data_IF_450580191118
#
_entry.id   IF_450580191118
#
_cell.length_a   1.000
_cell.length_b   1.000
_cell.length_c   1.000
_cell.angle_alpha   90.00
_cell.angle_beta   90.00
_cell.angle_gamma   90.00
#
_symmetry.space_group_name_H-M   'P 1'
#
loop_
_entity.id
_entity.type
_entity.pdbx_description
1 polymer ?
#
# COMPACT_ATOMS: atom_id res chain seq x y z
N UNK A 1 0.78 -22.81 38.65
CA UNK A 1 0.86 -21.82 39.30
C UNK A 1 -0.21 -20.89 38.45
N UNK A 2 -1.19 -20.28 39.07
CA UNK A 2 -1.75 -19.04 38.59
C UNK A 2 -1.49 -17.77 38.37
N UNK A 3 -0.43 -17.63 36.90
CA UNK A 3 0.09 -16.39 37.24
C UNK A 3 -0.94 -15.10 37.04
N UNK A 4 -0.64 -14.20 37.40
CA UNK A 4 -1.72 -13.05 37.66
C UNK A 4 -2.04 -12.82 36.15
N UNK A 5 -3.14 -13.00 35.41
CA UNK A 5 -4.04 -12.79 34.32
C UNK A 5 -3.72 -11.09 33.38
N UNK A 6 -3.24 -10.23 34.76
CA UNK A 6 -2.97 -9.05 33.73
C UNK A 6 -1.02 -8.85 33.92
N UNK A 7 -0.41 -10.00 34.12
CA UNK A 7 0.63 -9.68 34.36
C UNK A 7 1.38 -8.95 33.03
N UNK A 8 1.92 -8.13 32.46
CA UNK A 8 2.72 -7.46 30.98
C UNK A 8 1.35 -6.51 30.37
N UNK A 9 0.10 -6.17 31.09
CA UNK A 9 -1.00 -5.77 30.27
C UNK A 9 -0.99 -4.09 30.10
N UNK A 10 -0.77 -3.62 29.02
CA UNK A 10 -0.49 -2.17 28.47
C UNK A 10 -1.94 -1.34 28.55
N UNK A 11 -1.37 -0.51 29.03
CA UNK A 11 -2.52 0.87 28.99
C UNK A 11 -2.51 1.43 27.24
N UNK A 12 -3.67 1.23 26.69
CA UNK A 12 -3.13 1.62 24.90
C UNK A 12 -4.54 2.96 24.76
N UNK A 13 -5.52 3.20 25.42
CA UNK A 13 -6.57 4.32 25.36
C UNK A 13 -7.63 4.42 26.42
N UNK A 14 -7.59 5.71 26.96
CA UNK A 14 -8.62 6.19 27.73
C UNK A 14 -10.03 6.91 27.16
N UNK A 15 -10.73 6.34 27.53
CA UNK A 15 -11.53 6.78 26.89
C UNK A 15 -12.76 7.42 28.38
N UNK A 16 -13.83 8.12 27.69
CA UNK A 16 -15.17 8.96 28.35
C UNK A 16 -16.02 8.59 27.46
N UNK A 17 -17.50 7.85 27.92
CA UNK A 17 -18.61 7.83 26.89
C UNK A 17 -19.63 7.61 28.15
N UNK A 18 -20.76 8.87 27.81
CA UNK A 18 -22.12 8.86 28.77
C UNK A 18 -21.30 9.34 30.79
N UNK A 19 -20.47 9.81 30.48
CA UNK A 19 -20.04 10.53 31.46
C UNK A 19 -19.30 9.70 32.05
N UNK A 20 -19.10 8.34 31.78
CA UNK A 20 -18.10 7.40 32.81
C UNK A 20 -17.02 7.41 31.69
N UNK A 21 -16.23 6.73 32.35
CA UNK A 21 -14.45 6.41 32.17
C UNK A 21 -14.04 4.89 32.04
N UNK A 22 -13.37 4.59 31.42
CA UNK A 22 -13.17 3.34 30.39
C UNK A 22 -11.85 3.45 30.01
N UNK A 23 -11.12 2.15 30.63
CA UNK A 23 -9.52 2.09 30.32
C UNK A 23 -9.61 0.96 29.17
N UNK A 24 -8.98 1.02 27.88
CA UNK A 24 -8.44 0.01 26.70
C UNK A 24 -6.68 -0.22 27.34
N UNK A 25 -7.22 -1.78 27.49
CA UNK A 25 -5.45 -2.29 28.06
C UNK A 25 -5.58 -3.29 27.03
N UNK A 26 -4.24 -3.56 26.71
CA UNK A 26 -4.04 -4.39 25.55
C UNK A 26 -3.26 -5.54 26.18
N UNK A 27 -3.54 -7.03 26.15
CA UNK A 27 -3.12 -8.19 26.97
C UNK A 27 -2.52 -9.09 26.01
N UNK A 28 -1.73 -10.20 25.97
CA UNK A 28 -0.69 -11.01 25.38
C UNK A 28 -1.46 -11.88 25.95
N UNK A 29 -2.69 -12.83 25.24
CA UNK A 29 -2.97 -14.17 25.48
C UNK A 29 -2.46 -15.19 24.75
N UNK A 30 -1.63 -16.21 25.70
CA UNK A 30 -1.42 -17.04 24.85
C UNK A 30 -2.50 -17.82 24.23
N UNK A 31 -2.85 -18.30 22.72
CA UNK A 31 -3.62 -19.15 21.82
C UNK A 31 -2.97 -20.09 21.68
N UNK A 32 -2.03 -20.69 21.88
CA UNK A 32 -1.21 -22.23 21.39
C UNK A 32 -0.12 -21.50 22.01
N UNK A 33 1.23 -23.10 22.18
CA UNK A 33 2.19 -23.03 22.85
C UNK A 33 3.44 -22.23 22.30
N UNK A 34 3.49 -20.92 22.79
CA UNK A 34 4.46 -19.95 22.17
C UNK A 34 3.46 -18.84 21.08
N UNK A 35 2.46 -18.90 20.92
CA UNK A 35 1.95 -17.95 20.27
C UNK A 35 0.76 -16.93 21.10
N UNK A 36 0.97 -15.59 21.09
CA UNK A 36 0.37 -14.77 21.89
C UNK A 36 -0.46 -14.08 21.19
N UNK A 37 -1.59 -13.67 21.29
CA UNK A 37 -2.45 -12.86 20.92
C UNK A 37 -2.76 -11.51 21.56
N UNK A 38 -2.69 -10.35 20.42
CA UNK A 38 -3.23 -9.28 21.55
C UNK A 38 -5.06 -9.07 21.78
N UNK A 39 -5.16 -8.78 22.99
CA UNK A 39 -6.60 -8.85 22.95
C UNK A 39 -6.78 -7.62 24.22
N UNK A 40 -7.80 -7.29 23.74
CA UNK A 40 -8.34 -5.86 24.57
C UNK A 40 -9.19 -6.05 25.46
N UNK A 41 -9.28 -5.69 26.83
CA UNK A 41 -9.86 -5.90 27.76
C UNK A 41 -9.75 -4.16 28.09
N UNK A 42 -11.46 -4.20 28.79
CA UNK A 42 -11.57 -2.74 29.37
C UNK A 42 -12.39 -2.70 30.71
N UNK A 43 -11.58 -1.58 31.34
CA UNK A 43 -11.82 -1.70 32.71
C UNK A 43 -12.51 -0.26 33.29
N UNK A 44 -13.51 -0.45 33.37
CA UNK A 44 -14.72 0.81 33.97
C UNK A 44 -14.33 1.63 34.89
N UNK A 45 -14.89 2.48 35.09
CA UNK A 45 -14.61 3.56 36.30
C UNK A 45 -13.44 4.26 36.79
N UNK A 46 -13.03 5.26 37.32
CA UNK A 46 -11.90 6.10 37.69
C UNK A 46 -11.07 5.32 38.18
N UNK A 47 -11.52 4.66 39.92
CA UNK A 47 -10.59 4.09 41.10
C UNK A 47 -10.51 2.62 40.15
N UNK A 48 -10.95 2.11 39.56
CA UNK A 48 -10.14 0.90 38.92
C UNK A 48 -9.14 0.84 37.78
N UNK A 49 -9.38 1.89 37.08
CA UNK A 49 -8.73 2.67 35.99
C UNK A 49 -7.08 2.85 36.53
N UNK A 50 -7.32 3.95 38.23
CA UNK A 50 -6.04 4.69 38.63
C UNK A 50 -5.20 2.94 39.34
N UNK A 51 -6.69 2.52 40.11
CA UNK A 51 -6.11 1.17 40.62
C UNK A 51 -4.93 0.62 39.78
N UNK A 52 -5.57 0.00 38.33
CA UNK A 52 -4.46 -0.64 37.64
C UNK A 52 -3.63 -0.13 36.97
N UNK A 53 -3.47 1.57 36.80
CA UNK A 53 -2.37 1.93 36.41
C UNK A 53 -1.04 1.95 37.69
N UNK A 54 -1.34 2.07 38.93
CA UNK A 54 -0.42 2.05 39.93
C UNK A 54 -0.08 0.82 39.78
N UNK A 55 -0.62 -0.76 39.53
CA UNK A 55 -0.13 -2.37 39.83
C UNK A 55 0.28 -2.22 38.46
N UNK A 56 0.16 -2.19 37.55
CA UNK A 56 0.76 -2.71 36.04
C UNK A 56 1.40 -1.70 35.26
N UNK A 57 1.62 -0.69 35.50
CA UNK A 57 2.01 0.59 34.94
C UNK A 57 3.32 0.85 35.62
N UNK A 58 4.70 0.54 35.31
CA UNK A 58 6.55 0.77 35.95
C UNK A 58 5.99 2.67 35.96
N UNK A 59 5.42 3.17 35.18
CA UNK A 59 5.30 4.13 34.52
C UNK A 59 4.32 5.61 35.28
N UNK A 60 4.99 5.59 36.97
CA UNK A 60 3.94 6.51 37.19
C UNK A 60 3.41 7.90 36.76
N UNK A 61 3.67 8.48 35.22
CA UNK A 61 3.75 9.35 34.94
C UNK A 61 2.26 9.39 33.88
N UNK A 62 1.97 7.93 34.04
CA UNK A 62 0.63 8.02 33.23
C UNK A 62 -0.55 8.16 34.11
N UNK A 63 -0.38 7.47 35.11
CA UNK A 63 -1.20 7.76 36.72
C UNK A 63 -1.92 9.26 36.64
N UNK A 64 -0.35 9.81 36.93
CA UNK A 64 -0.40 11.22 36.85
C UNK A 64 -1.26 11.99 36.20
N UNK A 65 -0.61 11.41 35.30
CA UNK A 65 -1.62 12.00 33.32
C UNK A 65 -2.99 11.86 33.45
N UNK A 66 -3.82 10.56 34.17
CA UNK A 66 -4.85 9.80 33.74
C UNK A 66 -5.60 10.71 34.96
N UNK A 67 -5.24 11.79 36.17
CA UNK A 67 -5.75 12.01 37.03
C UNK A 67 -6.42 13.71 36.23
N UNK A 68 -5.34 14.19 35.90
CA UNK A 68 -5.19 15.14 35.14
C UNK A 68 -6.44 15.40 34.54
N UNK A 69 -6.76 14.53 33.05
CA UNK A 69 -7.14 14.03 32.10
C UNK A 69 -8.51 14.16 32.95
N UNK A 70 -9.26 13.02 33.60
CA UNK A 70 -10.27 13.40 34.50
C UNK A 70 -10.98 14.36 35.10
N UNK A 71 -10.02 15.36 35.56
CA UNK A 71 -10.61 16.19 36.28
C UNK A 71 -10.66 17.69 35.31
N UNK A 72 -9.47 18.02 34.19
CA UNK A 72 -10.09 18.82 33.27
C UNK A 72 -11.11 18.29 32.24
N UNK A 73 -11.08 17.38 31.51
CA UNK A 73 -11.96 16.82 30.46
C UNK A 73 -13.44 17.03 31.34
N UNK A 74 -14.15 17.87 30.16
CA UNK A 74 -15.82 18.47 30.15
C UNK A 74 -16.18 17.49 28.75
N UNK A 75 -17.77 17.46 29.09
CA UNK A 75 -18.48 16.80 28.04
C UNK A 75 -18.32 15.27 28.07
N UNK A 76 -19.48 14.64 27.58
CA UNK A 76 -19.60 13.09 27.63
C UNK A 76 -19.18 12.11 26.86
N UNK A 77 -18.71 12.66 25.83
CA UNK A 77 -17.61 11.58 25.28
C UNK A 77 -16.21 12.63 25.49
N UNK A 78 -15.14 11.32 25.17
CA UNK A 78 -13.67 12.05 24.71
C UNK A 78 -12.25 10.62 24.79
N UNK A 79 -11.89 10.93 24.04
CA UNK A 79 -10.87 9.80 24.05
C UNK A 79 -9.59 10.07 23.87
N UNK A 80 -8.30 9.74 24.58
CA UNK A 80 -7.05 9.82 24.82
C UNK A 80 -6.40 8.67 24.23
N UNK A 81 -4.69 8.62 23.64
CA UNK A 81 -3.93 7.48 23.61
C UNK A 81 -3.06 7.78 24.75
N UNK A 82 -2.10 6.28 24.87
CA UNK A 82 -1.44 6.59 25.71
C UNK A 82 -0.01 7.30 24.77
N UNK A 83 0.97 7.90 24.82
CA UNK A 83 2.19 8.50 24.33
C UNK A 83 3.16 8.98 25.42
N UNK A 84 4.08 7.83 25.07
CA UNK A 84 5.62 8.64 26.33
C UNK A 84 4.69 8.97 28.10
N UNK A 85 4.45 8.20 28.25
CA UNK A 85 3.67 8.57 29.63
C UNK A 85 2.69 9.66 30.06
N UNK A 86 2.21 10.04 28.80
CA UNK A 86 1.57 10.72 28.71
C UNK A 86 0.22 10.78 28.48
N UNK A 87 -1.52 11.08 28.61
CA UNK A 87 -2.73 10.54 27.68
C UNK A 87 -2.51 11.47 26.86
N UNK A 88 -2.49 11.46 25.29
CA UNK A 88 -2.98 12.48 24.46
C UNK A 88 -4.17 12.79 23.44
N UNK A 89 -4.61 13.40 23.83
CA UNK A 89 -6.31 13.59 23.13
C UNK A 89 -6.21 13.19 21.60
N UNK A 90 -6.98 12.08 21.20
CA UNK A 90 -6.75 10.98 19.67
C UNK A 90 -7.08 11.92 18.77
N UNK A 91 -8.19 13.35 18.85
CA UNK A 91 -8.57 14.15 17.95
C UNK A 91 -7.24 15.04 17.42
N UNK A 92 -5.97 15.43 18.91
CA UNK A 92 -4.74 16.05 18.52
C UNK A 92 -3.75 14.75 17.86
N UNK A 93 -3.81 13.92 18.39
CA UNK A 93 -2.59 12.87 17.54
C UNK A 93 -2.73 12.76 16.33
N UNK A 94 -4.21 12.57 16.07
CA UNK A 94 -4.75 12.41 14.38
C UNK A 94 -4.60 14.00 13.37
N UNK A 95 -4.58 14.76 14.35
CA UNK A 95 -4.27 16.05 13.89
C UNK A 95 -2.60 16.14 13.60
N UNK A 96 -1.59 16.19 14.53
CA UNK A 96 -0.44 16.10 14.68
C UNK A 96 0.29 15.19 13.70
N UNK A 97 -0.24 14.01 13.38
CA UNK A 97 -0.09 12.88 12.09
C UNK A 97 -0.41 13.36 11.10
N UNK A 98 -1.60 13.88 10.78
CA UNK A 98 -1.25 14.55 9.43
C UNK A 98 -0.67 15.44 9.07
N UNK A 99 -0.14 16.75 10.00
CA UNK A 99 0.39 17.63 10.17
C UNK A 99 1.87 17.12 9.27
N UNK A 100 2.12 16.04 10.04
CA UNK A 100 3.65 15.42 10.06
C UNK A 100 3.56 14.35 8.79
N UNK A 101 2.76 13.94 8.18
CA UNK A 101 2.65 13.15 6.85
C UNK A 101 2.10 14.35 5.84
N UNK A 102 1.77 15.56 6.14
CA UNK A 102 1.72 16.51 4.72
C UNK A 102 3.06 16.99 5.16
N UNK A 103 4.26 17.46 5.85
CA UNK A 103 5.14 17.70 5.79
C UNK A 103 6.51 16.91 5.30
N UNK A 104 6.27 15.66 5.69
CA UNK A 104 6.85 14.07 4.97
C UNK A 104 6.50 14.14 3.50
N UNK A 105 5.18 14.41 2.99
CA UNK A 105 4.92 14.58 1.66
C UNK A 105 5.91 15.76 0.68
N UNK A 106 5.35 16.79 1.47
CA UNK A 106 6.52 18.07 0.78
C UNK A 106 7.82 18.05 0.41
N UNK A 107 8.62 17.25 1.59
CA UNK A 107 10.06 16.59 1.91
C UNK A 107 10.39 15.76 0.16
N UNK A 108 9.58 14.77 0.23
CA UNK A 108 9.28 13.84 -0.46
C UNK A 108 9.23 14.36 -1.58
N UNK A 109 8.66 14.99 -2.25
CA UNK A 109 7.83 15.69 -3.44
C UNK A 109 9.13 16.46 -3.48
N UNK A 110 10.21 17.51 -2.58
CA UNK A 110 11.48 18.50 -3.11
C UNK A 110 12.42 17.33 -3.27
N UNK A 111 12.35 16.47 -2.80
CA UNK A 111 13.57 14.98 -3.08
C UNK A 111 13.32 14.17 -4.62
N UNK A 112 12.15 14.40 -4.69
CA UNK A 112 12.21 13.63 -6.48
C UNK A 112 12.20 14.89 -7.29
N UNK A 113 11.91 15.91 -7.47
CA UNK A 113 12.31 17.32 -8.03
C UNK A 113 13.69 17.30 -8.10
N UNK A 114 14.77 17.11 -7.16
CA UNK A 114 15.92 17.20 -7.01
C UNK A 114 16.58 15.68 -7.46
N UNK A 115 15.79 14.38 -7.65
CA UNK A 115 16.57 13.38 -8.27
C UNK A 115 15.85 13.48 -9.91
N UNK A 116 14.96 14.38 -10.24
CA UNK A 116 14.81 14.47 -11.28
C UNK A 116 15.77 15.19 -12.44
N UNK A 117 16.05 16.30 -11.67
CA UNK A 117 16.85 17.22 -12.34
C UNK A 117 18.60 16.78 -12.17
N UNK A 118 18.86 16.05 -11.20
CA UNK A 118 20.32 15.53 -11.28
C UNK A 118 20.23 14.08 -12.70
N UNK A 119 19.34 13.65 -12.12
CA UNK A 119 19.11 12.64 -13.53
C UNK A 119 19.17 13.29 -15.13
N UNK A 120 18.62 14.52 -15.29
CA UNK A 120 18.60 15.72 -16.53
C UNK A 120 20.36 15.80 -16.43
N UNK A 121 20.76 16.70 -15.91
CA UNK A 121 22.11 16.30 -15.04
C UNK A 121 23.45 15.76 -15.72
N UNK A 122 23.41 14.45 -15.58
CA UNK A 122 23.62 13.36 -15.83
C UNK A 122 23.76 13.67 -17.74
N UNK A 123 22.90 13.49 -18.03
CA UNK A 123 22.42 13.23 -19.53
C UNK A 123 22.81 14.33 -19.78
N UNK A 124 22.88 15.75 -19.63
CA UNK A 124 23.53 16.75 -20.06
C UNK A 124 24.79 16.35 -20.45
N UNK A 125 25.78 15.75 -18.78
CA UNK A 125 26.82 15.94 -19.07
C UNK A 125 27.53 14.81 -19.65
N UNK A 126 26.61 13.64 -20.10
CA UNK A 126 27.31 12.87 -20.98
C UNK A 126 26.99 12.76 -22.57
N UNK A 127 26.48 13.86 -22.58
CA UNK A 127 26.44 14.52 -24.54
C UNK A 127 27.64 15.55 -24.28
N UNK A 128 27.93 16.34 -23.27
CA UNK A 128 29.11 17.11 -23.55
C UNK A 128 30.23 16.39 -23.04
N UNK A 129 30.75 14.81 -22.52
CA UNK A 129 31.76 14.08 -22.81
C UNK A 129 31.55 13.59 -24.44
N UNK A 130 30.41 13.20 -24.70
CA UNK A 130 30.58 12.39 -26.69
C UNK A 130 30.86 13.60 -27.28
N UNK A 131 30.46 15.56 -27.13
CA UNK A 131 30.99 16.26 -27.85
C UNK A 131 32.41 16.42 -27.53
N UNK A 132 32.71 16.60 -27.09
CA UNK A 132 34.31 16.47 -26.38
C UNK A 132 35.39 15.63 -27.33
N UNK A 133 34.90 14.45 -26.85
CA UNK A 133 35.54 13.35 -27.44
C UNK A 133 35.37 13.00 -28.85
N UNK A 134 34.25 13.56 -29.79
CA UNK A 134 34.46 13.90 -31.19
C UNK A 134 35.10 15.08 -31.79
N UNK A 135 35.60 16.34 -30.62
CA UNK A 135 36.45 17.20 -31.19
C UNK A 135 37.84 17.05 -30.91
N UNK A 136 37.99 16.17 -29.55
CA UNK A 136 39.64 15.82 -29.57
C UNK A 136 39.55 14.69 -30.69
N UNK A 137 38.79 13.89 -31.15
CA UNK A 137 38.82 12.93 -32.35
C UNK A 137 39.61 13.61 -33.29
N UNK A 138 38.78 14.62 -33.63
CA UNK A 138 39.17 16.26 -34.94
C UNK A 138 40.19 16.08 -34.71
N UNK A 139 40.58 17.07 -33.24
CA UNK A 139 41.66 17.76 -33.52
C UNK A 139 43.24 16.56 -33.27
N UNK A 140 42.49 15.34 -33.08
CA UNK A 140 43.89 14.71 -32.47
C UNK A 140 44.28 13.23 -34.01
N UNK A 141 42.74 13.63 -34.66
CA UNK A 141 43.16 13.02 -36.11
C UNK A 141 44.64 12.71 -37.02
N UNK A 142 45.41 11.92 -37.15
CA UNK A 142 46.76 12.23 -37.81
C UNK A 142 46.58 12.30 -39.31
N UNK A 143 45.32 12.32 -40.01
CA UNK A 143 45.15 12.91 -41.10
C UNK A 143 45.19 14.38 -40.96
N UNK A 144 44.70 15.00 -39.97
CA UNK A 144 44.79 16.82 -39.59
C UNK A 144 45.63 17.38 -39.10
N UNK A 145 46.96 16.57 -38.87
CA UNK A 145 48.42 16.57 -38.44
C UNK A 145 48.92 17.38 -39.57
N UNK A 146 49.32 16.60 -40.83
CA UNK A 146 50.02 17.01 -41.79
C UNK A 146 48.99 18.19 -42.68
N UNK A 147 48.06 18.39 -42.43
CA UNK A 147 47.22 19.31 -43.19
C UNK A 147 47.58 20.65 -42.22
N UNK A 148 47.91 20.70 -41.07
CA UNK A 148 48.60 22.03 -40.62
C UNK A 148 50.39 21.90 -40.41
N UNK A 149 50.88 20.78 -40.93
CA UNK A 149 52.14 21.12 -41.28
C UNK A 149 52.96 21.43 -42.91
N UNK A 150 52.09 20.75 -43.60
CA UNK A 150 51.86 21.52 -44.82
C UNK A 150 51.06 23.18 -45.21
N UNK A 151 50.47 23.42 -44.04
CA UNK A 151 49.18 24.72 -44.56
C UNK A 151 50.74 26.06 -44.07
N UNK A 152 52.44 25.94 -43.82
CA UNK A 152 52.87 27.30 -43.10
C UNK A 152 53.74 27.98 -44.25
N UNK A 153 53.22 27.54 -45.64
CA UNK A 153 53.17 29.04 -46.40
C UNK A 153 52.62 29.98 -46.19
N UNK A 154 53.15 31.05 -45.79
CA UNK A 154 52.04 32.21 -45.39
C UNK A 154 51.51 33.01 -46.31
N UNK A 155 50.05 33.60 -46.79
CA UNK A 155 50.17 34.50 -47.67
C UNK A 155 49.92 36.05 -46.42
N UNK A 156 51.08 36.22 -46.93
CA UNK A 156 51.03 37.67 -45.66
C UNK A 156 49.89 38.87 -46.27
N UNK A 157 48.66 38.75 -45.23
CA UNK A 157 47.76 39.64 -45.98
C UNK A 157 46.20 40.00 -44.96
N UNK A 158 46.47 41.04 -44.51
CA UNK A 158 45.31 41.79 -44.10
C UNK A 158 45.03 41.77 -43.10
N UNK A 159 45.11 42.67 -42.07
CA UNK A 159 44.19 42.93 -40.66
C UNK A 159 42.27 43.08 -41.09
N UNK A 160 41.70 42.26 -40.11
CA UNK A 160 40.18 42.73 -40.13
C UNK A 160 39.56 42.08 -38.78
N UNK A 161 39.42 42.70 -37.82
CA UNK A 161 38.92 42.30 -36.45
C UNK A 161 37.54 42.17 -36.68
N UNK A 162 36.84 41.00 -36.23
CA UNK A 162 34.93 40.91 -36.09
C UNK A 162 34.50 41.25 -34.67
N UNK A 163 34.16 42.52 -35.32
CA UNK A 163 33.14 43.41 -34.01
C UNK A 163 32.26 42.44 -33.68
N UNK A 164 32.29 42.12 -32.21
CA UNK A 164 31.34 41.34 -31.02
C UNK A 164 30.60 42.69 -31.07
N UNK A 165 29.44 42.04 -31.31
CA UNK A 165 27.80 42.74 -30.76
C UNK A 165 27.65 42.41 -29.24
N UNK A 166 27.14 43.62 -28.42
CA UNK A 166 26.87 42.80 -27.28
C UNK A 166 25.65 42.53 -27.42
N UNK A 167 24.95 41.26 -26.75
CA UNK A 167 23.76 40.66 -26.02
C UNK A 167 23.49 41.27 -24.81
N UNK A 168 22.66 42.03 -24.58
CA UNK A 168 22.10 42.23 -23.55
C UNK A 168 20.79 41.62 -23.05
N UNK A 169 19.98 42.15 -21.92
CA UNK A 169 18.51 41.46 -21.52
C UNK A 169 18.54 40.58 -20.46
N UNK A 170 19.02 40.08 -19.61
CA UNK A 170 18.33 39.28 -18.27
C UNK A 170 16.87 40.28 -18.43
N UNK A 171 15.89 38.81 -18.28
CA UNK A 171 14.34 39.38 -18.18
C UNK A 171 14.36 39.18 -16.47
N UNK A 172 13.69 40.76 -16.11
CA UNK A 172 12.88 40.04 -14.56
C UNK A 172 11.86 39.28 -14.57
N UNK A 173 11.14 38.28 -13.54
CA UNK A 173 10.50 37.63 -13.16
C UNK A 173 9.26 38.70 -12.84
N UNK A 174 7.85 39.23 -13.28
CA UNK A 174 7.19 39.55 -13.20
C UNK A 174 6.26 39.64 -11.94
N UNK A 175 6.00 40.36 -11.04
CA UNK A 175 5.07 39.88 -9.98
C UNK A 175 3.85 39.62 -10.25
N UNK A 176 2.86 38.68 -9.76
CA UNK A 176 1.78 38.35 -9.90
C UNK A 176 0.76 38.43 -8.54
N UNK A 177 0.45 39.57 -8.27
CA UNK A 177 -0.47 39.34 -7.16
C UNK A 177 -1.84 39.12 -7.53
N UNK A 178 -2.63 38.18 -6.36
CA UNK A 178 -4.01 37.79 -7.23
C UNK A 178 -4.79 37.14 -6.26
N UNK A 179 -5.11 37.88 -5.53
CA UNK A 179 -6.40 37.04 -4.50
C UNK A 179 -7.61 36.60 -5.01
N UNK A 180 -8.26 35.50 -4.58
CA UNK A 180 -9.61 35.66 -4.08
C UNK A 180 -10.57 34.91 -3.57
N UNK A 181 -11.24 34.85 -2.31
CA UNK A 181 -12.01 34.18 -2.03
C UNK A 181 -13.13 33.71 -1.88
N UNK A 182 -13.65 32.31 -2.77
CA UNK A 182 -14.89 32.10 -2.09
C UNK A 182 -14.86 30.76 -1.25
N UNK A 183 -15.76 30.64 -0.06
CA UNK A 183 -16.94 31.11 0.88
C UNK A 183 -18.08 30.21 -0.15
N UNK A 184 -18.73 28.63 -0.18
CA UNK A 184 -19.78 27.91 -0.08
C UNK A 184 -19.71 27.91 1.48
N UNK A 185 -21.01 27.50 1.69
CA UNK A 185 -21.37 26.94 3.07
C UNK A 185 -22.67 25.87 2.72
N UNK A 186 -22.18 24.91 4.24
CA UNK A 186 -23.31 24.21 3.81
C UNK A 186 -24.80 23.14 2.96
N UNK A 187 -25.07 22.46 3.09
CA UNK A 187 -26.38 21.39 3.99
C UNK A 187 -26.02 20.22 4.30
N UNK A 188 -27.37 19.96 5.20
CA UNK A 188 -27.11 18.69 6.24
C UNK A 188 -28.23 17.53 6.23
N UNK A 189 -27.92 16.64 6.25
CA UNK A 189 -28.32 15.42 7.45
C UNK A 189 -29.79 15.10 6.28
N UNK A 190 -30.74 13.79 7.33
CA UNK A 190 -30.18 12.68 7.67
C UNK A 190 -31.56 11.33 7.67
N UNK A 191 -31.22 10.07 7.19
CA UNK A 191 -32.11 9.18 7.69
C UNK A 191 -31.19 7.76 7.52
N UNK A 192 -31.62 6.50 8.49
CA UNK A 192 -32.47 6.29 9.76
C UNK A 192 -33.54 4.81 9.61
N UNK A 193 -33.43 3.58 8.99
CA UNK A 193 -34.16 2.64 9.49
C UNK A 193 -33.15 1.44 9.41
N UNK A 194 -33.60 0.26 10.35
CA UNK A 194 -34.01 -0.48 11.38
C UNK A 194 -34.63 -1.40 10.51
N UNK A 195 -34.05 -2.79 11.26
CA UNK A 195 -34.48 -4.52 11.15
C UNK A 195 -34.09 -5.22 10.06
N UNK A 196 -33.83 -6.46 10.13
CA UNK A 196 -34.98 -7.39 11.10
C UNK A 196 -34.27 -8.70 11.51
N UNK A 197 -34.96 -9.36 11.88
CA UNK A 197 -34.72 -10.93 12.39
C UNK A 197 -34.34 -12.17 11.47
N UNK A 198 -34.00 -13.17 11.53
CA UNK A 198 -33.67 -14.49 13.03
C UNK A 198 -34.44 -15.47 12.11
N UNK A 199 -33.56 -16.46 11.70
CA UNK A 199 -34.14 -17.71 11.50
C UNK A 199 -33.04 -19.20 11.75
N UNK A 200 -33.78 -19.67 12.79
CA UNK A 200 -33.38 -20.84 13.50
C UNK A 200 -34.00 -21.88 11.81
N UNK A 201 -32.97 -22.93 11.71
CA UNK A 201 -33.37 -24.07 10.99
C UNK A 201 -32.62 -25.63 11.35
N UNK A 202 -32.96 -26.52 11.18
CA UNK A 202 -32.13 -28.07 12.31
C UNK A 202 -32.56 -28.81 11.24
N UNK A 203 -31.95 -30.17 10.79
CA UNK A 203 -31.93 -31.91 10.25
C UNK A 203 -30.37 -32.11 10.03
N UNK A 204 -29.50 -33.14 11.06
CA UNK A 204 -30.61 -34.38 11.19
C UNK A 204 -30.62 -35.15 10.27
N UNK A 205 -29.83 -36.82 10.60
CA UNK A 205 -29.99 -37.57 10.39
C UNK A 205 -29.40 -37.70 8.59
N UNK A 206 -29.12 -39.59 8.34
CA UNK A 206 -28.14 -40.44 8.84
C UNK A 206 -27.58 -41.14 8.25
N UNK A 207 -26.65 -42.56 8.79
CA UNK A 207 -26.68 -43.83 8.06
C UNK A 207 -26.42 -43.80 6.35
N UNK A 208 -25.60 -45.15 5.67
CA UNK A 208 -25.58 -46.56 6.05
C UNK A 208 -24.25 -46.83 5.28
N UNK A 209 -23.57 -47.64 5.76
CA UNK A 209 -22.73 -49.18 4.94
C UNK A 209 -22.82 -49.04 3.56
N UNK A 210 -21.16 -49.71 3.25
CA UNK A 210 -20.92 -50.26 2.05
C UNK A 210 -19.67 -51.07 2.03
N UNK A 211 -19.12 -51.93 2.19
CA UNK A 211 -18.29 -52.54 2.35
C UNK A 211 -18.36 -53.39 0.33
N UNK A 212 -16.86 -53.34 -0.19
CA UNK A 212 -17.01 -54.06 -1.12
C UNK A 212 -16.01 -53.88 -2.43
N UNK A 213 -15.05 -55.22 -3.02
CA UNK A 213 -14.64 -55.02 -4.19
C UNK A 213 -13.50 -54.13 -4.68
N UNK A 214 -12.10 -54.90 -4.33
CA UNK A 214 -11.24 -54.83 -5.80
C UNK A 214 -10.46 -55.71 -5.80
N UNK A 215 -9.75 -55.92 -6.64
CA UNK A 215 -10.00 -55.19 -8.05
C UNK A 215 -9.24 -55.81 -9.27
N UNK A 216 -10.29 -54.79 -10.42
CA UNK A 216 -10.05 -55.54 -11.63
C UNK A 216 -9.58 -54.44 -12.79
N UNK A 217 -8.55 -55.72 -13.65
CA UNK A 217 -7.53 -54.68 -14.05
C UNK A 217 -8.09 -54.51 -15.42
N UNK A 218 -8.53 -53.49 -16.27
CA UNK A 218 -9.19 -52.95 -17.11
C UNK A 218 -7.67 -51.72 -17.42
N UNK A 219 -7.43 -52.42 -19.18
CA UNK A 219 -5.82 -51.51 -19.12
C UNK A 219 -6.77 -49.79 -19.82
N UNK A 220 -5.63 -48.89 -19.61
CA UNK A 220 -5.67 -47.60 -18.92
C UNK A 220 -6.31 -47.01 -20.56
N UNK A 221 -7.59 -46.80 -19.91
CA UNK A 221 -8.44 -45.59 -20.58
C UNK A 221 -7.58 -44.25 -21.03
N UNK A 222 -8.03 -43.72 -22.57
CA UNK A 222 -7.23 -42.40 -22.09
C UNK A 222 -7.89 -41.62 -21.46
N UNK A 223 -6.90 -40.81 -20.68
CA UNK A 223 -7.53 -40.12 -19.48
C UNK A 223 -8.37 -38.94 -19.74
N UNK A 224 -9.60 -39.08 -19.81
CA UNK A 224 -10.39 -38.33 -19.73
C UNK A 224 -10.13 -37.24 -18.90
N UNK A 225 -10.24 -36.01 -19.37
CA UNK A 225 -9.66 -35.00 -18.40
C UNK A 225 -10.63 -34.78 -17.34
N UNK A 226 -10.66 -34.28 -16.01
CA UNK A 226 -11.66 -34.64 -15.11
C UNK A 226 -12.75 -33.61 -15.37
N UNK A 227 -13.66 -33.60 -14.78
CA UNK A 227 -14.76 -32.55 -15.35
C UNK A 227 -14.33 -31.36 -14.88
N UNK A 228 -14.22 -30.60 -15.54
CA UNK A 228 -13.79 -28.84 -15.04
C UNK A 228 -14.79 -28.99 -13.89
N UNK A 229 -15.17 -28.49 -12.64
CA UNK A 229 -16.63 -27.88 -11.67
C UNK A 229 -17.06 -27.16 -12.43
N UNK A 230 -18.59 -26.91 -12.46
CA UNK A 230 -19.01 -26.28 -13.02
C UNK A 230 -19.08 -24.73 -11.73
N UNK A 231 -18.18 -23.91 -11.74
CA UNK A 231 -18.53 -22.35 -11.43
C UNK A 231 -19.26 -21.91 -11.75
N UNK A 232 -20.06 -20.81 -10.80
CA UNK A 232 -21.13 -19.95 -11.07
C UNK A 232 -19.93 -18.46 -12.13
N UNK A 233 -20.34 -18.06 -12.99
CA UNK A 233 -19.71 -17.07 -13.50
C UNK A 233 -18.69 -15.97 -12.79
N UNK A 234 -17.55 -15.92 -12.62
CA UNK A 234 -17.11 -14.59 -12.36
C UNK A 234 -16.33 -13.60 -12.61
N UNK A 235 -16.87 -12.64 -12.91
CA UNK A 235 -16.44 -11.40 -13.83
C UNK A 235 -15.03 -10.82 -13.00
N UNK A 236 -14.57 -9.99 -13.34
CA UNK A 236 -12.94 -9.07 -13.09
C UNK A 236 -13.79 -7.96 -13.51
N UNK A 237 -13.73 -7.07 -12.39
CA UNK A 237 -14.04 -5.13 -12.84
C UNK A 237 -12.84 -4.73 -13.98
N UNK A 238 -13.68 -3.61 -14.79
CA UNK A 238 -13.22 -3.18 -15.76
C UNK A 238 -11.59 -2.13 -15.07
N UNK A 239 -10.69 -2.35 -16.00
CA UNK A 239 -9.60 -0.86 -15.38
C UNK A 239 -9.95 -0.12 -14.61
N UNK A 240 -10.98 0.59 -15.30
CA UNK A 240 -11.28 2.27 -14.38
C UNK A 240 -11.81 1.74 -13.18
N UNK A 241 -12.28 0.62 -12.83
CA UNK A 241 -12.70 0.43 -11.85
C UNK A 241 -11.72 0.45 -10.45
N UNK A 242 -10.39 -0.72 -10.87
CA UNK A 242 -9.27 -0.47 -10.20
C UNK A 242 -8.18 1.19 -9.99
N UNK A 243 -8.31 1.65 -11.00
CA UNK A 243 -7.92 3.02 -10.96
C UNK A 243 -8.63 3.91 -10.14
N UNK A 244 -10.20 3.84 -9.50
CA UNK A 244 -10.74 5.10 -8.97
C UNK A 244 -10.18 4.20 -7.40
N UNK A 245 -10.35 3.24 -7.51
CA UNK A 245 -10.22 2.38 -5.93
C UNK A 245 -9.17 3.02 -5.46
N UNK A 246 -7.90 2.93 -6.31
CA UNK A 246 -6.68 3.03 -6.06
C UNK A 246 -6.07 4.64 -5.67
N UNK A 247 -6.71 5.12 -6.25
CA UNK A 247 -7.10 6.84 -6.68
C UNK A 247 -7.83 7.35 -5.52
N UNK A 248 -8.56 6.53 -4.81
CA UNK A 248 -9.45 6.83 -3.51
C UNK A 248 -8.44 5.95 -2.03
N UNK A 249 -7.71 5.22 -2.11
CA UNK A 249 -6.55 5.37 -0.81
C UNK A 249 -5.80 5.98 -0.96
N UNK A 250 -5.01 6.05 -1.75
CA UNK A 250 -3.81 7.07 -2.31
C UNK A 250 -4.00 8.22 -1.92
N UNK A 251 -5.38 8.78 -2.60
CA UNK A 251 -5.56 10.43 -2.44
C UNK A 251 -4.85 10.59 -3.53
N UNK A 252 -4.20 10.46 -5.09
CA UNK A 252 -4.12 10.74 -6.52
C UNK A 252 -4.48 9.70 -7.05
N UNK A 253 -4.50 10.28 -8.48
CA UNK A 253 -5.00 9.51 -9.77
C UNK A 253 -3.71 8.70 -9.85
N UNK A 254 -4.06 7.31 -10.46
CA UNK A 254 -3.06 6.49 -10.34
C UNK A 254 -3.93 6.00 -11.75
N UNK A 255 -2.97 6.06 -13.37
CA UNK A 255 -3.20 5.72 -14.30
C UNK A 255 -2.88 4.06 -14.53
N UNK A 256 -3.29 2.97 -15.09
CA UNK A 256 -3.16 1.95 -14.88
C UNK A 256 -2.74 1.23 -16.64
N UNK A 257 -1.31 1.31 -17.19
CA UNK A 257 -0.72 0.77 -18.06
C UNK A 257 -1.14 -0.70 -18.28
N UNK A 258 -1.39 -1.11 -19.61
CA UNK A 258 -1.30 -2.72 -19.86
C UNK A 258 0.09 -2.84 -20.25
N UNK A 259 0.32 -4.38 -19.78
CA UNK A 259 1.51 -4.61 -19.78
C UNK A 259 2.33 -5.39 -20.89
N UNK A 260 3.52 -5.39 -21.20
CA UNK A 260 4.48 -5.72 -22.51
C UNK A 260 4.14 -6.93 -22.56
N UNK A 261 3.31 -7.87 -21.69
CA UNK A 261 2.58 -9.21 -22.17
C UNK A 261 2.21 -10.01 -21.11
N UNK A 262 2.01 -10.94 -21.40
CA UNK A 262 1.29 -11.79 -20.17
C UNK A 262 2.13 -11.90 -18.71
N UNK A 263 1.91 -11.84 -17.64
CA UNK A 263 2.70 -12.22 -16.50
C UNK A 263 3.20 -13.96 -16.32
N UNK A 264 4.58 -14.18 -16.32
CA UNK A 264 5.16 -15.20 -16.80
C UNK A 264 5.19 -15.47 -14.76
N UNK A 265 5.55 -16.85 -14.22
CA UNK A 265 6.17 -17.08 -13.12
C UNK A 265 5.28 -16.31 -11.52
N UNK A 266 3.78 -16.43 -11.76
CA UNK A 266 2.69 -16.12 -11.13
C UNK A 266 3.29 -16.65 -9.76
N UNK A 267 4.26 -17.80 -9.29
CA UNK A 267 4.42 -18.51 -8.12
C UNK A 267 5.73 -17.75 -7.65
N UNK A 268 6.12 -16.41 -7.51
CA UNK A 268 6.68 -15.38 -7.61
C UNK A 268 5.65 -14.32 -6.72
N UNK A 269 4.59 -14.33 -7.10
CA UNK A 269 3.44 -13.23 -6.85
C UNK A 269 3.10 -13.49 -5.54
N UNK A 270 2.62 -12.01 -4.43
CA UNK A 270 1.96 -12.16 -3.62
C UNK A 270 0.34 -12.01 -4.12
N UNK A 271 -0.68 -12.46 -3.35
CA UNK A 271 -1.82 -12.92 -3.65
C UNK A 271 -2.69 -12.77 -2.45
N UNK A 272 -4.25 -12.23 -2.57
CA UNK A 272 -5.17 -12.54 -1.59
C UNK A 272 -6.29 -13.03 -2.65
N UNK A 273 -6.48 -14.28 -2.12
CA UNK A 273 -7.36 -15.38 -2.72
C UNK A 273 -8.94 -14.84 -2.13
N UNK A 274 -9.72 -14.17 -3.12
CA UNK A 274 -11.23 -14.14 -3.51
C UNK A 274 -12.32 -15.54 -2.79
N UNK A 275 -12.54 -15.77 -1.78
CA UNK A 275 -13.36 -16.53 -1.08
C UNK A 275 -14.76 -16.11 -1.26
N UNK A 276 -15.73 -17.10 -1.71
CA UNK A 276 -17.06 -16.73 -1.96
C UNK A 276 -17.53 -16.74 0.14
N UNK A 277 -18.92 -16.87 0.06
CA UNK A 277 -19.62 -16.67 1.54
C UNK A 277 -20.11 -18.17 1.27
N UNK A 278 -19.87 -19.08 0.83
CA UNK A 278 -19.67 -20.84 0.67
C UNK A 278 -18.40 -20.91 0.67
N UNK A 279 -17.26 -20.50 1.06
CA UNK A 279 -15.61 -20.83 1.20
C UNK A 279 -15.36 -21.51 -0.08
N UNK A 280 -15.90 -21.33 -1.19
CA UNK A 280 -15.40 -21.38 -2.75
C UNK A 280 -14.16 -20.60 -2.81
N UNK A 281 -13.32 -20.86 -3.45
CA UNK A 281 -12.40 -20.17 -4.12
C UNK A 281 -13.29 -19.82 -5.27
N UNK A 282 -13.49 -18.46 -5.57
CA UNK A 282 -14.04 -17.73 -6.84
C UNK A 282 -12.91 -17.23 -7.83
N UNK A 283 -11.62 -16.39 -7.03
CA UNK A 283 -10.86 -15.61 -7.88
C UNK A 283 -9.31 -15.26 -7.17
N UNK A 284 -8.22 -14.67 -7.52
CA UNK A 284 -7.45 -14.30 -6.83
C UNK A 284 -6.68 -12.62 -7.26
N UNK A 285 -6.94 -11.87 -6.41
CA UNK A 285 -5.64 -10.90 -7.02
C UNK A 285 -4.23 -10.59 -6.59
N UNK A 286 -3.75 -10.39 -7.48
CA UNK A 286 -1.92 -10.90 -7.15
C UNK A 286 -1.17 -10.04 -7.32
N UNK A 287 0.44 -9.37 -6.89
CA UNK A 287 0.89 -8.28 -7.42
C UNK A 287 2.30 -9.03 -7.26
N UNK A 288 3.45 -8.57 -8.14
CA UNK A 288 4.58 -8.69 -7.48
C UNK A 288 5.76 -8.26 -6.69
N UNK A 289 6.58 -8.60 -6.24
CA UNK A 289 7.36 -8.07 -5.19
C UNK A 289 7.16 -6.52 -5.29
N UNK A 290 7.15 -5.82 -6.76
CA UNK A 290 7.64 -4.48 -7.25
C UNK A 290 6.52 -3.70 -6.97
N UNK A 291 5.19 -4.28 -7.27
CA UNK A 291 4.17 -3.35 -7.02
C UNK A 291 3.69 -4.05 -5.63
N UNK A 292 3.70 -5.01 -4.93
CA UNK A 292 3.86 -4.79 -3.34
C UNK A 292 4.44 -3.54 -2.52
N UNK A 293 6.05 -3.83 -2.84
CA UNK A 293 6.45 -2.64 -2.17
C UNK A 293 6.50 -1.24 -2.37
N UNK A 294 5.94 -1.00 -4.07
CA UNK A 294 5.40 0.52 -4.28
C UNK A 294 4.34 0.58 -3.99
N UNK A 295 2.91 -0.13 -3.83
CA UNK A 295 2.12 -0.24 -3.08
C UNK A 295 1.78 0.49 -1.64
N UNK A 296 2.45 -0.72 -1.02
CA UNK A 296 2.44 0.03 0.16
C UNK A 296 3.39 0.60 1.18
N UNK A 297 4.63 0.75 0.15
CA UNK A 297 5.90 2.25 0.39
C UNK A 297 4.53 3.63 0.45
N UNK A 298 3.88 3.50 -0.55
CA UNK A 298 3.36 4.68 -0.64
C UNK A 298 1.79 4.93 0.18
N UNK A 299 1.25 3.91 0.36
CA UNK A 299 0.49 4.12 1.46
C UNK A 299 0.87 4.49 2.97
N UNK A 300 2.17 3.87 3.16
CA UNK A 300 2.46 3.64 4.99
C UNK A 300 3.50 5.48 4.42
N UNK A 301 3.97 5.74 3.39
CA UNK A 301 4.69 6.97 3.03
C UNK A 301 6.23 6.90 3.41
N UNK A 302 6.27 5.61 2.79
CA UNK A 302 7.66 5.39 3.17
C UNK A 302 8.67 6.47 2.00
N UNK A 303 10.14 6.36 2.23
CA UNK A 303 10.86 6.95 1.58
C UNK A 303 11.48 5.99 -0.01
N UNK A 304 11.59 6.49 -0.76
CA UNK A 304 11.78 5.82 -2.14
C UNK A 304 13.36 4.98 -2.03
N UNK A 305 13.89 5.49 -0.90
CA UNK A 305 15.31 4.34 -0.51
C UNK A 305 14.67 2.97 -0.20
N UNK A 306 14.01 2.95 1.23
CA UNK A 306 13.31 2.40 1.29
C UNK A 306 11.93 1.49 0.62
N UNK A 307 11.77 1.42 -0.42
CA UNK A 307 11.14 0.84 -1.64
C UNK A 307 11.99 0.30 -2.12
N UNK A 308 13.37 1.31 -2.61
CA UNK A 308 13.99 0.40 -3.28
C UNK A 308 14.52 -0.68 -3.00
N UNK A 309 15.33 -0.48 -2.02
CA UNK A 309 15.82 -2.04 -1.13
C UNK A 309 14.59 -3.05 -0.95
N UNK A 310 13.50 -2.96 -0.71
CA UNK A 310 12.57 -3.63 -0.43
C UNK A 310 12.86 -4.61 -1.76
N UNK A 311 12.16 -3.84 -3.15
CA UNK A 311 12.36 -4.55 -4.11
C UNK A 311 13.77 -5.00 -5.02
N UNK A 312 15.12 -4.39 -4.56
CA UNK A 312 16.40 -4.92 -4.30
C UNK A 312 16.37 -6.10 -3.74
N UNK A 313 16.22 -6.81 -2.70
CA UNK A 313 16.33 -7.56 -1.73
C UNK A 313 14.81 -8.74 -2.43
N UNK A 314 14.14 -8.32 -3.20
CA UNK A 314 13.06 -9.29 -3.63
C UNK A 314 11.84 -9.70 -2.26
N UNK A 315 11.74 -8.74 -1.49
CA UNK A 315 10.78 -9.26 -0.25
C UNK A 315 10.38 -7.79 0.38
N UNK A 316 9.37 -7.89 0.39
CA UNK A 316 8.52 -6.44 1.11
C UNK A 316 8.39 -6.61 2.29
N UNK A 317 8.32 -5.51 3.18
CA UNK A 317 8.20 -5.44 4.09
C UNK A 317 6.75 -6.08 5.03
N UNK A 318 6.93 -6.68 6.03
CA UNK A 318 5.21 -6.89 6.61
C UNK A 318 4.58 -5.77 6.61
N UNK A 319 4.74 -4.64 6.81
CA UNK A 319 4.03 -3.86 7.22
C UNK A 319 3.60 -2.95 5.58
N UNK A 320 4.31 -3.44 4.55
CA UNK A 320 3.69 -3.25 3.11
C UNK A 320 3.20 -4.03 2.65
N UNK A 321 3.38 -5.43 2.63
CA UNK A 321 2.25 -6.65 2.79
C UNK A 321 0.76 -6.29 3.16
N UNK A 322 0.71 -5.45 4.30
CA UNK A 322 -0.31 -5.34 5.44
C UNK A 322 -1.05 -4.41 4.48
N UNK A 323 -0.28 -3.30 3.96
CA UNK A 323 -0.82 -2.23 3.57
C UNK A 323 -1.98 -2.26 2.15
N UNK A 324 -0.98 -3.46 1.35
CA UNK A 324 -1.36 -4.01 -0.12
C UNK A 324 -2.46 -4.78 0.35
N UNK A 325 -2.41 -5.41 1.27
CA UNK A 325 -3.54 -6.42 1.59
C UNK A 325 -4.85 -5.66 2.21
N UNK A 326 -4.83 -4.51 2.30
CA UNK A 326 -5.78 -3.58 2.14
C UNK A 326 -6.22 -2.84 1.07
N UNK A 327 -5.60 -2.18 0.33
CA UNK A 327 -5.89 -1.90 -1.32
C UNK A 327 -6.24 -3.63 -1.60
N UNK A 328 -6.19 -4.62 -1.55
CA UNK A 328 -7.08 -5.79 -1.95
C UNK A 328 -8.39 -6.06 -1.27
N UNK A 329 -8.26 -5.43 -0.05
CA UNK A 329 -9.37 -6.03 0.52
C UNK A 329 -10.61 -4.66 0.25
N UNK A 330 -10.02 -3.66 0.02
CA UNK A 330 -10.45 -2.37 -0.53
C UNK A 330 -11.34 -3.06 -1.90
N UNK A 331 -10.45 -3.21 -3.12
CA UNK A 331 -10.67 -3.62 -4.56
C UNK A 331 -12.01 -4.77 -3.73
N UNK A 332 -12.01 -5.61 -3.11
CA UNK A 332 -13.15 -6.40 -2.51
C UNK A 332 -14.38 -6.19 -3.38
N UNK A 333 -15.09 -5.00 -2.78
CA UNK A 333 -16.50 -3.79 -3.51
C UNK A 333 -16.02 -3.77 -4.46
N UNK A 334 -15.54 -3.38 -5.22
CA UNK A 334 -15.15 -3.53 -7.10
C UNK A 334 -16.34 -4.67 -7.28
N UNK A 335 -15.55 -5.80 -6.86
CA UNK A 335 -16.05 -7.25 -7.27
C UNK A 335 -17.25 -7.85 -6.93
N UNK A 336 -17.70 -7.35 -5.81
CA UNK A 336 -18.68 -7.78 -5.10
C UNK A 336 -20.07 -5.92 -5.74
N UNK A 337 -19.71 -5.23 -6.48
CA UNK A 337 -20.53 -4.09 -7.06
C UNK A 337 -20.49 -4.67 -8.90
N UNK A 338 -20.59 -5.78 -9.14
CA UNK A 338 -20.80 -6.84 -10.42
C UNK A 338 -21.85 -7.00 -10.71
N UNK A 339 -23.30 -6.74 -11.46
CA UNK A 339 -24.08 -7.55 -11.46
C UNK A 339 -23.79 -9.03 -11.90
N UNK A 340 -24.36 -10.23 -11.20
CA UNK A 340 -24.10 -11.13 -10.97
C UNK A 340 -22.78 -12.22 -10.18
N UNK A 341 -22.11 -11.30 -10.47
CA UNK A 341 -20.91 -11.63 -9.26
C UNK A 341 -21.72 -12.50 -8.07
N UNK A 342 -20.97 -13.50 -7.13
CA UNK A 342 -20.88 -13.87 -6.21
C UNK A 342 -20.66 -12.98 -5.09
N UNK A 343 -21.16 -13.08 -4.03
CA UNK A 343 -20.28 -11.88 -2.46
C UNK A 343 -19.23 -12.47 -2.59
N UNK A 344 -17.94 -11.67 -2.40
CA UNK A 344 -16.42 -12.78 -1.94
C UNK A 344 -15.87 -11.47 -1.40
N UNK A 345 -15.15 -12.09 -0.34
CA UNK A 345 -14.16 -11.49 0.60
C UNK A 345 -12.81 -12.31 -0.32
N UNK A 346 -11.96 -10.69 0.66
CA UNK A 346 -10.72 -11.45 0.72
C UNK A 346 -9.95 -12.22 1.38
N UNK A 347 -8.98 -13.10 1.60
CA UNK A 347 -7.91 -13.58 2.48
C UNK A 347 -6.62 -12.60 2.46
N UNK A 348 -5.58 -12.56 3.48
CA UNK A 348 -4.58 -11.60 4.22
C UNK A 348 -3.45 -12.39 2.88
N UNK A 349 -3.04 -11.10 2.16
CA UNK A 349 -1.67 -11.25 0.88
C UNK A 349 -0.96 -11.93 1.85
N UNK A 350 -0.71 -12.96 1.27
CA UNK A 350 0.54 -14.13 1.40
C UNK A 350 1.20 -14.32 0.13
N UNK A 351 2.32 -14.85 0.26
CA UNK A 351 3.03 -15.72 -1.02
C UNK A 351 2.17 -16.64 -1.89
N UNK A 352 2.12 -16.58 -3.36
CA UNK A 352 1.28 -17.16 -4.24
C UNK A 352 1.43 -19.13 -4.09
N UNK A 353 0.52 -19.85 -3.41
CA UNK A 353 0.87 -20.93 -3.65
C UNK A 353 0.94 -21.68 -4.91
N UNK A 354 1.93 -22.66 -5.07
CA UNK A 354 2.29 -23.14 -6.20
C UNK A 354 1.53 -24.33 -6.79
N UNK A 355 0.43 -24.73 -5.18
CA UNK A 355 -0.23 -25.59 -6.37
C UNK A 355 -1.83 -24.66 -6.87
N UNK A 356 -2.09 -23.52 -6.73
CA UNK A 356 -3.05 -22.61 -6.88
C UNK A 356 -2.30 -22.07 -8.62
N UNK A 357 -1.10 -22.15 -8.81
CA UNK A 357 -0.65 -21.49 -10.15
C UNK A 357 -1.07 -22.06 -11.26
N UNK A 358 -1.15 -23.61 -11.45
CA UNK A 358 -1.48 -24.09 -12.04
C UNK A 358 -2.95 -23.82 -12.65
N UNK A 359 -3.66 -23.55 -11.79
CA UNK A 359 -5.17 -22.62 -12.19
C UNK A 359 -4.67 -21.20 -12.79
N UNK A 360 -4.06 -20.81 -12.05
CA UNK A 360 -3.87 -19.08 -12.77
C UNK A 360 -3.96 -19.48 -13.93
N UNK A 361 -2.84 -20.13 -14.33
CA UNK A 361 -2.28 -19.67 -15.88
C UNK A 361 -3.58 -20.71 -16.66
N UNK A 362 -4.66 -20.85 -16.32
CA UNK A 362 -5.62 -21.63 -17.17
C UNK A 362 -7.48 -20.32 -16.60
N UNK A 363 -6.82 -19.39 -15.77
CA UNK A 363 -7.96 -18.52 -15.60
C UNK A 363 -9.21 -18.10 -16.54
N UNK A 364 -10.56 -18.22 -16.52
CA UNK A 364 -11.43 -18.07 -17.59
C UNK A 364 -11.61 -16.21 -17.67
N UNK A 365 -10.98 -15.60 -16.98
CA UNK A 365 -11.34 -14.54 -16.80
C UNK A 365 -9.76 -13.82 -16.21
N UNK A 366 -9.05 -12.74 -17.16
CA UNK A 366 -7.68 -12.66 -16.78
C UNK A 366 -7.59 -10.98 -16.48
N UNK A 367 -7.12 -10.50 -16.13
CA UNK A 367 -7.05 -8.91 -16.50
C UNK A 367 -5.47 -8.87 -16.01
N UNK A 368 -4.72 -8.04 -16.56
CA UNK A 368 -3.46 -7.49 -16.29
C UNK A 368 -3.25 -6.42 -16.11
N UNK A 369 -2.70 -5.10 -15.04
CA UNK A 369 -2.31 -4.17 -15.17
C UNK A 369 -0.64 -3.43 -14.98
N UNK A 370 0.06 -2.74 -15.17
CA UNK A 370 1.51 -2.20 -14.74
C UNK A 370 1.25 -0.96 -14.21
N UNK A 371 2.19 -0.67 -13.26
CA UNK A 371 2.08 0.64 -12.45
C UNK A 371 3.02 1.60 -13.03
N UNK A 372 2.79 2.97 -12.84
CA UNK A 372 3.68 3.70 -13.81
C UNK A 372 4.96 3.83 -13.35
N UNK A 373 5.14 3.35 -12.09
CA UNK A 373 6.57 3.44 -11.31
C UNK A 373 7.57 2.23 -11.17
N UNK A 374 6.50 0.92 -12.28
CA UNK A 374 6.94 -0.16 -12.29
C UNK A 374 6.11 -1.30 -11.36
N UNK A 375 6.25 -2.74 -11.43
CA UNK A 375 5.69 -3.58 -10.73
C UNK A 375 4.27 -3.88 -11.53
N UNK A 376 3.68 -5.06 -11.21
CA UNK A 376 2.80 -5.68 -11.88
C UNK A 376 1.55 -5.75 -10.54
N UNK A 377 -0.27 -5.93 -11.56
CA UNK A 377 -0.80 -6.18 -11.23
C UNK A 377 -1.86 -7.58 -11.81
N UNK A 378 -2.39 -8.50 -11.13
CA UNK A 378 -2.78 -9.54 -12.08
C UNK A 378 -4.28 -10.15 -11.18
N UNK A 379 -5.13 -9.49 -12.15
CA UNK A 379 -6.40 -9.99 -11.47
C UNK A 379 -7.12 -11.49 -11.95
N UNK A 380 -7.55 -12.40 -11.64
CA UNK A 380 -7.91 -13.73 -12.22
C UNK A 380 -9.23 -14.12 -11.05
N UNK A 381 -10.25 -15.14 -12.28
CA UNK A 381 -11.26 -15.33 -11.99
C UNK A 381 -11.17 -16.81 -12.76
N UNK A 382 -11.83 -17.84 -11.85
CA UNK A 382 -12.67 -18.58 -12.35
C UNK A 382 -12.85 -19.57 -13.47
#
# INVERSE_FOLDING_TARGET
MTGDLLDGARAKRLLRRDGRWYLEVELLVAVDPGVFRPTLQRIEGREGILWFLTQHNSDSDLERSARGVFDTTSGPHATFESAKGTWVPSNTSARHFRDQARKRRAEVETYWRQQRELARLRVENDELKRRLAKLERILYSPGNLDLRLRGSEAPAGSAASPHIPPHGATPQPAEHAGSDQADLQSKASPASSDGVEGAEAAGSAAEDGGEGGAPEQAGEPASIPPPVPDFDPFEVPPPNAFERCIATLVGSDVELEPPDGEAEHLEAFYGAKLMGDDDVLRGVMLADVEAVARMGGLLLMLPEPEVLEQITEGAPTQDAMEAMSEVFNTLTAEFNNLEGNPHVRSRPLALADPDDVKWFKHARNRVEFKLPDGGLLVMLAR
#
